data_IF_715825904792
#
_entry.id   IF_715825904792
#
_cell.length_a   1.000
_cell.length_b   1.000
_cell.length_c   1.000
_cell.angle_alpha   90.00
_cell.angle_beta   90.00
_cell.angle_gamma   90.00
#
_symmetry.space_group_name_H-M   'P 1'
#
loop_
_entity.id
_entity.type
_entity.pdbx_description
1 polymer ?
#
# COMPACT_ATOMS: atom_id res chain seq x y z
N UNK A 1 13.36 0.92 -22.90
CA UNK A 1 13.03 1.79 -21.97
C UNK A 1 14.54 2.32 -21.35
N UNK A 2 14.85 1.42 -20.40
CA UNK A 2 15.68 1.60 -19.53
C UNK A 2 17.22 1.65 -19.85
N UNK A 3 17.59 1.41 -21.55
CA UNK A 3 18.70 1.95 -21.99
C UNK A 3 18.26 3.21 -22.22
N UNK A 4 17.58 3.93 -22.58
CA UNK A 4 17.22 5.04 -23.09
C UNK A 4 17.34 6.11 -21.96
N UNK A 5 16.68 5.98 -20.74
CA UNK A 5 16.58 6.60 -19.77
C UNK A 5 18.10 6.89 -19.02
N UNK A 6 18.90 5.67 -19.33
CA UNK A 6 20.04 5.71 -18.55
C UNK A 6 21.76 6.32 -19.47
N UNK A 7 20.77 6.46 -20.73
CA UNK A 7 21.74 7.27 -21.78
C UNK A 7 21.21 8.92 -21.18
N UNK A 8 19.92 8.77 -21.49
CA UNK A 8 19.59 10.25 -21.76
C UNK A 8 19.66 11.18 -20.24
N UNK A 9 19.14 10.14 -19.26
CA UNK A 9 18.65 11.17 -18.05
C UNK A 9 17.12 11.11 -18.10
N UNK A 10 16.43 10.96 -19.22
CA UNK A 10 14.92 11.13 -18.86
C UNK A 10 14.22 9.64 -19.60
N UNK A 11 12.67 9.99 -18.90
CA UNK A 11 11.84 8.89 -19.93
C UNK A 11 10.31 9.19 -20.24
N UNK A 12 9.84 8.93 -20.89
CA UNK A 12 8.08 9.26 -21.05
C UNK A 12 7.11 8.65 -20.16
N UNK A 13 6.43 8.85 -19.37
CA UNK A 13 5.27 8.16 -18.54
C UNK A 13 4.20 8.55 -19.15
N UNK A 14 3.18 7.78 -19.52
CA UNK A 14 1.93 7.90 -19.49
C UNK A 14 1.44 8.31 -18.46
N UNK A 15 0.71 9.53 -18.08
CA UNK A 15 0.07 9.40 -16.88
C UNK A 15 -1.29 8.79 -16.56
N UNK A 16 -0.86 7.93 -15.69
CA UNK A 16 -2.47 7.02 -15.62
C UNK A 16 -3.11 7.28 -14.96
N UNK A 17 -4.43 6.69 -15.01
CA UNK A 17 -5.85 6.40 -14.32
C UNK A 17 -5.32 6.02 -12.85
N UNK A 18 -6.13 6.92 -11.37
CA UNK A 18 -5.98 6.51 -10.23
C UNK A 18 -7.12 5.94 -9.81
N UNK A 19 -7.13 5.06 -9.09
CA UNK A 19 -8.03 4.03 -8.03
C UNK A 19 -7.76 4.52 -6.71
N UNK A 20 -8.82 4.80 -6.12
CA UNK A 20 -9.02 5.19 -4.33
C UNK A 20 -9.24 4.10 -3.77
N UNK A 21 -8.61 4.07 -2.39
CA UNK A 21 -9.18 3.19 -1.62
C UNK A 21 -9.39 4.09 -0.07
N UNK A 22 -10.25 3.99 0.45
CA UNK A 22 -10.67 5.09 1.22
C UNK A 22 -10.89 3.99 2.79
N UNK A 23 -9.47 3.65 3.80
CA UNK A 23 -9.51 2.94 4.57
C UNK A 23 -9.88 3.38 5.98
N UNK A 24 -10.82 2.54 6.21
CA UNK A 24 -11.93 3.09 8.06
C UNK A 24 -11.18 2.04 8.82
N UNK A 25 -11.93 2.84 10.13
CA UNK A 25 -11.52 2.19 11.26
C UNK A 25 -10.07 1.88 11.09
N UNK A 26 -9.83 0.90 12.63
CA UNK A 26 -8.84 0.39 12.97
C UNK A 26 -8.01 -1.00 12.35
N UNK A 27 -6.98 -1.33 12.21
CA UNK A 27 -6.75 -3.05 12.14
C UNK A 27 -7.02 -3.51 13.68
N UNK A 28 -7.25 -5.09 13.87
CA UNK A 28 -7.16 -5.68 15.05
C UNK A 28 -6.11 -6.54 15.30
N UNK A 29 -5.27 -6.29 16.87
CA UNK A 29 -4.48 -7.25 17.39
C UNK A 29 -3.96 -8.45 16.38
N UNK A 30 -2.99 -8.57 15.68
CA UNK A 30 -2.44 -9.49 15.06
C UNK A 30 -2.75 -9.35 13.76
N UNK A 31 -3.54 -8.53 12.90
CA UNK A 31 -4.06 -8.17 11.71
C UNK A 31 -3.07 -6.89 11.06
N UNK A 32 -2.49 -7.36 10.03
CA UNK A 32 -1.33 -5.69 9.73
C UNK A 32 -1.80 -5.28 8.26
N UNK A 33 -0.74 -4.48 7.80
CA UNK A 33 -1.05 -3.79 6.39
C UNK A 33 -0.76 -4.94 5.19
N UNK A 34 -0.25 -5.80 5.72
CA UNK A 34 0.15 -6.99 4.74
C UNK A 34 -1.14 -7.12 4.12
N UNK A 35 -2.15 -7.87 5.43
CA UNK A 35 -3.35 -8.34 5.24
C UNK A 35 -4.62 -7.71 3.96
N UNK A 36 -4.08 -6.47 4.52
CA UNK A 36 -5.07 -5.59 3.83
C UNK A 36 -4.75 -5.41 2.32
N UNK A 37 -3.62 -5.32 2.09
CA UNK A 37 -2.46 -5.52 0.84
C UNK A 37 -3.33 -6.60 -0.43
N UNK A 38 -3.46 -7.66 0.78
CA UNK A 38 -3.83 -9.51 0.45
C UNK A 38 -5.42 -9.07 0.13
N UNK A 39 -6.05 -8.50 0.53
CA UNK A 39 -7.46 -8.66 0.79
C UNK A 39 -7.94 -7.70 -0.89
N UNK A 40 -6.98 -6.37 -1.39
CA UNK A 40 -7.12 -5.80 -2.19
C UNK A 40 -6.70 -6.19 -3.37
N UNK A 41 -5.43 -7.25 -2.90
CA UNK A 41 -5.75 -8.44 -4.38
C UNK A 41 -6.26 -9.31 -4.89
N UNK A 42 -6.71 -10.01 -3.68
CA UNK A 42 -7.79 -10.65 -4.09
C UNK A 42 -9.59 -9.86 -4.41
N UNK A 43 -9.52 -9.11 -4.11
CA UNK A 43 -10.75 -8.32 -4.54
C UNK A 43 -10.84 -7.58 -5.77
N UNK A 44 -10.02 -6.80 -6.01
CA UNK A 44 -9.70 -5.64 -6.93
C UNK A 44 -8.33 -6.20 -8.07
N UNK A 45 -7.53 -6.52 -7.76
CA UNK A 45 -6.61 -7.15 -8.70
C UNK A 45 -7.33 -8.22 -9.84
N UNK A 46 -7.63 -9.02 -8.94
CA UNK A 46 -8.00 -9.88 -9.94
C UNK A 46 -9.16 -10.29 -10.77
N UNK A 47 -9.85 -8.60 -10.75
CA UNK A 47 -10.88 -8.13 -11.51
C UNK A 47 -9.81 -7.42 -12.57
N UNK A 48 -8.51 -7.38 -12.41
CA UNK A 48 -8.01 -5.85 -13.38
C UNK A 48 -8.31 -4.45 -12.78
N UNK A 49 -9.28 -4.42 -11.57
CA UNK A 49 -10.00 -2.81 -11.63
C UNK A 49 -8.39 -1.92 -10.83
N UNK A 50 -7.32 -2.30 -10.89
CA UNK A 50 -5.90 -1.65 -10.22
C UNK A 50 -5.20 -1.57 -11.07
N UNK A 51 -5.22 -2.51 -12.42
CA UNK A 51 -4.30 -2.05 -13.67
C UNK A 51 -3.73 -1.26 -14.14
N UNK A 52 -3.06 -1.16 -14.44
CA UNK A 52 -1.85 0.12 -15.16
C UNK A 52 -2.55 1.43 -14.27
N UNK A 53 -3.58 1.56 -13.02
CA UNK A 53 -3.70 2.89 -12.00
C UNK A 53 -2.69 3.10 -11.26
N UNK A 54 -2.64 4.54 -10.43
CA UNK A 54 -2.16 5.04 -9.33
C UNK A 54 -3.35 4.33 -8.58
N UNK A 55 -2.65 3.48 -7.09
CA UNK A 55 -3.75 3.29 -6.35
C UNK A 55 -3.31 4.26 -4.88
N UNK A 56 -3.79 4.65 -4.60
CA UNK A 56 -4.13 5.90 -3.89
C UNK A 56 -5.00 5.40 -2.69
N UNK A 57 -4.28 5.72 -1.37
CA UNK A 57 -4.68 5.14 -0.12
C UNK A 57 -5.07 6.38 0.92
N UNK A 58 -6.01 6.66 1.48
CA UNK A 58 -6.45 7.60 2.09
C UNK A 58 -7.20 7.26 3.64
N UNK A 59 -8.13 8.37 3.89
CA UNK A 59 -9.05 7.70 4.61
C UNK A 59 -8.87 7.81 6.19
N UNK A 60 -9.70 7.59 7.49
CA UNK A 60 -9.31 8.20 8.40
C UNK A 60 -8.68 6.70 9.71
N UNK A 61 -8.48 5.60 8.63
CA UNK A 61 -7.74 4.36 9.03
C UNK A 61 -6.44 4.27 9.16
N UNK A 62 -6.24 5.55 7.76
CA UNK A 62 -4.87 5.40 7.52
C UNK A 62 -3.97 6.33 8.70
N UNK A 63 -4.51 6.86 9.94
CA UNK A 63 -3.95 7.47 11.04
C UNK A 63 -3.62 6.48 11.79
N UNK A 64 -4.32 5.54 11.93
CA UNK A 64 -3.86 4.30 12.94
C UNK A 64 -2.74 3.29 12.47
N UNK A 65 -2.14 3.24 10.82
CA UNK A 65 -1.29 3.32 10.78
C UNK A 65 0.16 3.57 10.78
N UNK A 66 1.07 2.88 11.02
CA UNK A 66 2.97 3.69 10.85
C UNK A 66 3.18 3.62 9.51
N UNK A 67 4.56 4.43 9.54
CA UNK A 67 5.15 4.76 8.44
C UNK A 67 5.54 3.32 7.40
N UNK A 68 5.75 2.19 7.90
CA UNK A 68 6.19 0.96 7.65
C UNK A 68 5.15 0.25 7.35
N UNK A 69 3.85 0.78 7.79
CA UNK A 69 2.61 -0.07 7.21
C UNK A 69 2.32 0.38 5.43
N UNK A 70 2.45 2.03 5.87
CA UNK A 70 2.07 2.51 4.37
C UNK A 70 2.62 2.11 3.67
N UNK A 71 3.89 2.12 3.62
CA UNK A 71 5.09 1.64 2.80
C UNK A 71 4.69 0.02 2.59
N UNK A 72 4.65 -0.77 3.50
CA UNK A 72 3.70 -2.11 2.63
C UNK A 72 3.12 -1.75 1.77
N UNK A 73 1.58 -1.20 1.98
CA UNK A 73 0.52 -0.81 1.19
C UNK A 73 1.12 -0.23 -0.68
N UNK A 74 1.98 0.97 -0.15
CA UNK A 74 2.44 1.33 -1.28
C UNK A 74 3.25 0.64 -2.53
N UNK A 75 4.76 -0.48 -1.60
CA UNK A 75 5.16 -1.60 -2.24
C UNK A 75 4.55 -2.43 -2.85
N UNK A 76 3.64 -2.60 -2.41
CA UNK A 76 2.42 -4.06 -2.52
C UNK A 76 1.54 -3.44 -3.77
N UNK A 77 1.27 -2.32 -4.73
CA UNK A 77 0.60 -1.63 -5.64
C UNK A 77 1.60 -2.49 -6.91
N UNK A 78 2.62 -2.97 -7.12
CA UNK A 78 3.16 -3.76 -8.28
C UNK A 78 2.50 -4.99 -8.31
N UNK A 79 2.34 -5.80 -7.09
CA UNK A 79 1.69 -6.92 -6.92
C UNK A 79 -0.15 -7.12 -7.84
N UNK A 80 -0.37 -5.74 -7.34
CA UNK A 80 -1.61 -5.62 -7.46
C UNK A 80 -2.16 -5.07 -9.11
N UNK A 81 -0.62 -5.13 -9.83
CA UNK A 81 -0.91 -4.74 -11.40
C UNK A 81 -0.68 -3.14 -11.28
N UNK A 82 -0.55 -2.55 -10.35
CA UNK A 82 -0.84 -0.96 -9.93
C UNK A 82 0.67 -0.27 -10.66
N UNK A 83 0.39 0.99 -11.15
CA UNK A 83 1.45 1.34 -11.85
C UNK A 83 2.46 2.38 -11.07
N UNK A 84 1.68 2.65 -9.74
CA UNK A 84 2.50 2.62 -8.23
C UNK A 84 1.39 2.81 -7.43
N UNK A 85 2.08 2.93 -5.95
CA UNK A 85 0.82 3.39 -4.89
C UNK A 85 1.52 4.75 -4.05
N UNK A 86 0.46 5.41 -3.52
CA UNK A 86 0.47 6.68 -2.60
C UNK A 86 -0.21 6.76 -1.26
N UNK A 87 0.26 7.18 -0.24
CA UNK A 87 -0.67 6.93 0.83
C UNK A 87 -0.71 8.87 0.81
N UNK A 88 -1.82 9.29 1.55
CA UNK A 88 -1.79 10.31 2.24
C UNK A 88 -0.94 10.99 3.56
N UNK A 89 -0.29 12.13 3.06
CA UNK A 89 0.47 12.73 4.13
C UNK A 89 0.10 13.11 5.61
N UNK A 90 0.38 12.91 6.41
CA UNK A 90 -0.36 13.56 7.57
C UNK A 90 1.09 14.10 8.86
N UNK A 91 0.37 13.86 9.54
CA UNK A 91 1.28 14.68 11.16
C UNK A 91 2.25 13.68 10.93
N UNK A 92 1.88 12.34 11.50
CA UNK A 92 2.89 11.09 11.88
C UNK A 92 3.60 10.96 10.33
N UNK A 93 3.83 11.56 9.18
CA UNK A 93 5.05 11.19 8.18
C UNK A 93 5.08 12.12 8.35
N UNK A 94 5.16 13.45 8.53
CA UNK A 94 5.80 14.95 9.30
C UNK A 94 6.93 15.07 9.99
N UNK A 95 6.34 13.93 11.15
CA UNK A 95 6.81 13.84 12.55
C UNK A 95 8.58 12.71 11.88
N UNK A 96 7.92 11.54 11.28
CA UNK A 96 8.42 10.52 11.11
C UNK A 96 9.60 10.97 10.16
N UNK A 97 9.66 11.45 8.97
CA UNK A 97 10.03 11.62 8.37
C UNK A 97 11.66 13.13 9.26
N UNK A 98 10.91 14.15 9.97
CA UNK A 98 11.66 15.24 10.82
C UNK A 98 12.60 14.72 11.29
N UNK A 99 12.24 13.40 11.90
CA UNK A 99 13.24 12.49 13.10
C UNK A 99 14.34 12.12 12.27
N UNK A 100 14.36 11.90 11.27
CA UNK A 100 15.55 10.96 10.47
C UNK A 100 16.31 12.05 9.06
N UNK A 101 16.01 13.52 9.51
CA UNK A 101 16.33 14.86 8.82
C UNK A 101 16.50 15.95 9.79
N UNK A 102 17.98 16.09 9.62
CA UNK A 102 19.11 17.03 10.26
C UNK A 102 18.42 18.48 9.47
N UNK A 103 18.17 18.71 8.36
CA UNK A 103 18.08 19.31 7.57
C UNK A 103 16.22 20.11 7.39
N UNK A 104 15.47 19.56 7.79
CA UNK A 104 13.94 19.89 7.75
C UNK A 104 13.13 19.46 9.28
N UNK A 105 12.54 20.49 9.39
CA UNK A 105 11.49 20.69 10.56
C UNK A 105 9.47 19.65 10.36
N UNK A 106 9.39 19.23 11.08
CA UNK A 106 7.86 18.43 10.51
C UNK A 106 6.96 19.92 9.89
N UNK A 107 6.98 21.27 10.31
CA UNK A 107 6.42 22.08 9.94
C UNK A 107 6.71 22.06 8.13
N UNK A 108 8.04 22.19 7.73
CA UNK A 108 8.23 22.09 6.26
C UNK A 108 8.26 20.89 5.74
N UNK A 109 7.86 19.89 6.50
CA UNK A 109 7.80 18.47 5.20
C UNK A 109 6.60 18.15 5.15
N UNK A 110 5.30 18.94 6.26
CA UNK A 110 4.02 18.91 6.29
C UNK A 110 3.73 19.82 5.01
N UNK A 111 4.20 20.90 4.84
CA UNK A 111 4.20 22.43 3.56
C UNK A 111 4.69 21.38 2.37
N UNK A 112 5.07 20.08 2.22
CA UNK A 112 5.46 20.10 0.95
C UNK A 112 4.14 18.61 0.40
N UNK A 113 3.32 18.61 1.62
CA UNK A 113 2.19 17.45 1.12
C UNK A 113 1.30 17.59 0.04
N UNK A 114 1.36 17.24 -0.97
CA UNK A 114 0.25 17.52 -1.75
C UNK A 114 -1.23 16.29 -1.66
N UNK A 115 -2.27 17.43 -1.63
CA UNK A 115 -3.64 16.94 -1.74
C UNK A 115 -4.14 16.49 -3.08
N UNK A 116 -5.40 15.68 -2.92
CA UNK A 116 -6.11 15.64 -4.28
C UNK A 116 -6.76 17.08 -4.27
N UNK A 117 -6.47 17.63 -5.76
CA UNK A 117 -7.56 18.73 -6.37
C UNK A 117 -9.07 18.24 -5.76
N UNK A 118 -9.61 19.42 -5.17
CA UNK A 118 -11.06 19.51 -5.10
C UNK A 118 -11.88 19.19 -6.07
N UNK A 119 -12.72 18.22 -6.17
CA UNK A 119 -13.57 17.62 -7.43
C UNK A 119 -12.20 16.65 -7.90
N UNK A 120 -12.00 16.34 -7.81
CA UNK A 120 -10.68 15.18 -8.28
C UNK A 120 -11.77 13.65 -8.54
N UNK A 121 -11.78 13.29 -10.16
CA UNK A 121 -12.22 12.05 -10.35
C UNK A 121 -11.15 10.91 -10.19
N UNK A 122 -11.32 9.37 -9.94
CA UNK A 122 -11.02 8.78 -10.08
C UNK A 122 -11.56 7.77 -10.55
N UNK A 123 -11.27 7.59 -11.75
CA UNK A 123 -11.70 6.67 -12.87
C UNK A 123 -11.95 4.94 -12.71
N UNK A 124 -11.04 4.49 -11.85
CA UNK A 124 -11.16 3.52 -11.04
C UNK A 124 -11.88 3.20 -10.04
N UNK A 125 -12.93 4.62 -9.95
CA UNK A 125 -13.42 4.55 -8.09
C UNK A 125 -13.04 4.88 -7.21
N UNK A 126 -13.92 5.37 -6.25
CA UNK A 126 -13.28 5.29 -4.89
C UNK A 126 -14.24 4.19 -4.07
N UNK A 127 -13.59 3.05 -2.98
CA UNK A 127 -14.08 2.07 -2.36
C UNK A 127 -13.27 2.20 -1.23
N UNK A 128 -14.13 1.81 -0.16
CA UNK A 128 -14.54 2.17 1.12
C UNK A 128 -13.45 0.53 1.97
N UNK A 129 -12.70 0.22 2.67
CA UNK A 129 -12.44 -0.49 2.86
C UNK A 129 -12.19 -0.74 4.66
N UNK A 130 -13.39 -1.60 5.53
CA UNK A 130 -13.08 -1.75 6.68
C UNK A 130 -12.03 -2.36 7.73
N UNK A 131 -10.86 -1.76 7.32
CA UNK A 131 -9.68 -2.12 8.47
C UNK A 131 -10.27 -3.18 9.80
N UNK A 132 -11.44 -3.14 10.07
CA UNK A 132 -11.98 -3.75 10.96
C UNK A 132 -12.48 -5.43 10.70
N UNK A 133 -12.78 -5.53 9.57
CA UNK A 133 -13.54 -7.10 8.86
C UNK A 133 -12.27 -7.37 8.13
N UNK A 134 -10.93 -6.96 8.29
CA UNK A 134 -9.88 -7.42 7.56
C UNK A 134 -9.16 -8.09 8.98
N UNK A 135 -8.47 -9.85 8.31
CA UNK A 135 -9.02 -10.95 8.82
C UNK A 135 -6.99 -11.66 8.72
N UNK A 136 -6.06 -11.77 9.43
CA UNK A 136 -5.30 -12.66 9.16
C UNK A 136 -5.44 -13.34 7.74
N UNK A 137 -4.45 -13.11 6.88
CA UNK A 137 -4.56 -13.70 5.22
C UNK A 137 -3.15 -14.66 4.98
N UNK A 138 -3.44 -15.13 4.21
CA UNK A 138 -2.17 -15.92 3.74
C UNK A 138 -2.22 -16.02 1.61
N UNK A 139 -1.32 -15.75 1.18
CA UNK A 139 -1.52 -15.36 -0.64
C UNK A 139 -0.91 -17.50 -0.51
N UNK A 140 -1.64 -18.55 -1.03
CA UNK A 140 -1.35 -19.62 -1.47
C UNK A 140 -0.13 -19.41 -2.57
N UNK A 141 0.08 -20.83 -2.63
CA UNK A 141 1.65 -20.66 -3.70
C UNK A 141 0.73 -20.82 -4.94
N UNK A 142 1.84 -20.26 -6.35
CA UNK A 142 1.48 -19.57 -7.40
C UNK A 142 1.37 -18.73 -7.55
N UNK A 143 0.38 -17.78 -7.07
CA UNK A 143 0.22 -15.88 -7.51
C UNK A 143 -0.40 -15.59 -6.03
N UNK A 144 0.19 -14.55 -5.75
CA UNK A 144 -0.19 -13.59 -4.61
C UNK A 144 -1.83 -12.81 -4.42
N UNK A 145 -2.03 -13.32 -6.02
CA UNK A 145 -4.27 -12.87 -6.01
C UNK A 145 -4.69 -14.35 -5.15
N UNK A 146 -3.71 -15.28 -4.61
CA UNK A 146 -4.99 -16.43 -4.30
C UNK A 146 -4.53 -16.21 -2.87
N UNK A 147 -5.22 -14.96 -1.89
CA UNK A 147 -5.94 -15.01 -1.14
C UNK A 147 -6.41 -15.72 -0.52
N UNK A 148 -6.14 -16.34 1.05
CA UNK A 148 -7.22 -16.88 2.00
C UNK A 148 -6.87 -16.80 2.99
N UNK A 149 -8.33 -16.36 3.66
CA UNK A 149 -7.95 -16.24 5.02
C UNK A 149 -7.27 -17.67 5.92
N UNK A 150 -6.69 -17.31 6.82
CA UNK A 150 -5.69 -18.22 7.60
C UNK A 150 -6.76 -19.53 8.50
N UNK A 151 -7.37 -18.61 9.05
CA UNK A 151 -8.69 -19.47 9.55
C UNK A 151 -9.12 -20.31 8.76
N UNK A 152 -9.59 -20.35 7.42
CA UNK A 152 -9.93 -21.72 6.35
C UNK A 152 -8.71 -22.49 5.79
N UNK A 153 -7.20 -22.25 6.15
CA UNK A 153 -6.76 -23.08 6.00
C UNK A 153 -6.63 -24.39 6.90
N UNK A 154 -6.02 -25.71 6.68
CA UNK A 154 -6.16 -26.33 7.53
C UNK A 154 -4.70 -26.56 7.98
N UNK A 155 -4.58 -27.30 8.49
CA UNK A 155 -2.95 -27.57 9.21
C UNK A 155 -1.68 -27.46 8.15
N UNK A 156 -0.85 -26.51 7.98
CA UNK A 156 0.03 -26.97 6.71
C UNK A 156 0.96 -27.18 7.37
N UNK A 157 2.58 -28.45 7.45
CA UNK A 157 3.16 -28.45 7.71
C UNK A 157 4.60 -27.83 7.28
N UNK A 158 5.13 -26.74 7.43
CA UNK A 158 6.39 -25.89 7.26
C UNK A 158 8.11 -26.58 7.50
N UNK A 159 8.51 -26.39 6.39
CA UNK A 159 10.04 -26.75 6.84
C UNK A 159 11.00 -25.66 7.32
N UNK A 160 10.81 -24.59 6.07
CA UNK A 160 11.43 -23.50 6.33
C UNK A 160 10.39 -22.35 6.71
N UNK A 161 10.76 -21.43 7.74
CA UNK A 161 9.98 -20.31 7.35
C UNK A 161 11.05 -19.15 7.16
N UNK A 162 10.87 -18.05 6.34
CA UNK A 162 11.73 -17.02 5.82
C UNK A 162 10.63 -15.93 6.17
N UNK A 163 11.57 -14.88 6.85
CA UNK A 163 10.41 -13.65 7.64
C UNK A 163 12.26 -12.54 6.52
N UNK A 164 11.35 -11.37 5.74
CA UNK A 164 12.33 -10.72 5.48
C UNK A 164 11.04 -10.49 4.08
N UNK A 165 11.55 -9.49 3.16
CA UNK A 165 11.78 -9.06 1.94
C UNK A 165 11.92 -7.75 1.24
N UNK A 166 11.34 -7.19 0.58
CA UNK A 166 11.20 -5.28 0.12
C UNK A 166 9.50 -5.08 0.84
N UNK A 167 9.06 -5.87 1.56
CA UNK A 167 7.85 -5.35 2.67
C UNK A 167 7.75 -5.69 3.85
N UNK A 168 8.78 -6.21 4.19
CA UNK A 168 8.59 -7.16 5.36
C UNK A 168 9.90 -7.38 6.31
N UNK A 169 10.33 -7.84 7.60
CA UNK A 169 11.79 -7.96 8.06
C UNK A 169 11.53 -6.59 8.92
N UNK A 170 10.90 -5.82 9.24
CA UNK A 170 11.14 -4.67 9.99
C UNK A 170 11.07 -4.59 11.62
N UNK A 171 11.14 -3.98 12.07
CA UNK A 171 11.76 -3.98 13.79
C UNK A 171 9.96 -4.42 14.18
N UNK A 172 8.92 -3.69 13.88
CA UNK A 172 7.42 -3.79 13.79
C UNK A 172 6.40 -4.90 13.16
N UNK A 173 7.25 -5.53 12.26
CA UNK A 173 6.43 -6.93 11.65
C UNK A 173 6.15 -7.80 12.50
#
# INVERSE_FOLDING_TARGET
>A
EYAGLAYSGFTFVRVPESIRFNLQGTLHPGVTAKDVILHILETFAVREDTLDRVMEFGGPGLTSMDVDERATLTNMATECTGKTGICEGDERLANWIAARRDDLTAEQVAAMFVTADEGAEYTGGVHDIDLTAIVPMVAKPGDPTYGEDIADLGKIDVDIAYGGSCTAGKDTD
#
